data_IF_385550512237
#
_entry.id   IF_385550512237
#
_cell.length_a   1.000
_cell.length_b   1.000
_cell.length_c   1.000
_cell.angle_alpha   90.00
_cell.angle_beta   90.00
_cell.angle_gamma   90.00
#
_symmetry.space_group_name_H-M   'P 1'
#
loop_
_entity.id
_entity.type
_entity.pdbx_description
1 polymer ?
#
# COMPACT_ATOMS: atom_id res chain seq x y z
N UNK A 1 4.20 -5.89 19.49
CA UNK A 1 3.19 -5.82 18.59
C UNK A 1 3.82 -6.14 17.13
N UNK A 2 2.67 -6.52 15.89
CA UNK A 2 2.98 -7.05 14.76
C UNK A 2 2.88 -6.16 13.90
N UNK A 3 2.51 -4.67 14.20
CA UNK A 3 2.24 -3.48 13.30
C UNK A 3 4.03 -3.12 12.97
N UNK A 4 4.46 -2.22 11.65
CA UNK A 4 5.31 -0.65 11.75
C UNK A 4 4.70 -0.37 12.50
N UNK A 5 5.26 0.60 13.17
CA UNK A 5 5.62 1.43 13.89
C UNK A 5 6.02 2.89 13.54
N UNK A 6 5.23 4.22 12.91
CA UNK A 6 5.88 5.51 12.65
C UNK A 6 4.99 6.77 13.54
N UNK A 7 6.23 7.57 13.85
CA UNK A 7 5.42 8.82 14.42
C UNK A 7 5.91 10.14 13.70
N UNK A 8 4.93 10.79 13.44
CA UNK A 8 4.72 11.64 12.94
C UNK A 8 4.36 12.85 13.57
N UNK A 9 5.73 13.94 13.04
CA UNK A 9 5.63 14.98 14.10
C UNK A 9 5.48 16.13 13.63
N UNK A 10 4.79 17.73 14.63
CA UNK A 10 4.52 18.63 13.75
C UNK A 10 5.87 19.43 13.95
N UNK A 11 5.93 20.20 12.80
CA UNK A 11 6.95 21.01 12.92
C UNK A 11 5.89 22.52 11.52
N UNK A 12 7.20 23.55 11.51
CA UNK A 12 6.83 24.64 10.70
C UNK A 12 6.83 24.21 9.21
N UNK A 13 7.14 23.21 8.44
CA UNK A 13 6.80 22.90 7.22
C UNK A 13 5.81 21.59 7.59
N UNK A 14 5.08 21.39 8.23
CA UNK A 14 3.65 20.66 8.52
C UNK A 14 4.43 19.22 9.08
N UNK A 15 3.47 17.99 9.21
CA UNK A 15 3.77 16.86 9.63
C UNK A 15 4.71 16.06 9.06
N UNK A 16 6.07 15.65 9.88
CA UNK A 16 7.28 14.96 9.18
C UNK A 16 7.06 13.67 9.78
N UNK A 17 7.81 12.86 9.04
CA UNK A 17 8.64 11.63 9.92
C UNK A 17 9.66 11.73 10.59
N UNK A 18 9.13 11.72 11.97
CA UNK A 18 10.30 11.73 13.11
C UNK A 18 10.75 11.14 13.55
N UNK A 19 10.37 9.90 13.53
CA UNK A 19 10.64 8.12 14.26
C UNK A 19 9.93 6.83 13.65
N UNK A 20 10.83 5.98 13.60
CA UNK A 20 10.36 4.44 12.70
C UNK A 20 10.56 3.30 12.84
N UNK A 21 10.08 2.28 13.28
CA UNK A 21 10.32 0.70 13.40
C UNK A 21 9.94 0.06 11.95
N UNK A 22 10.14 0.01 11.33
CA UNK A 22 9.59 -0.30 9.63
C UNK A 22 10.30 -1.74 9.33
N UNK A 23 9.76 -2.91 9.91
CA UNK A 23 10.02 -4.14 10.03
C UNK A 23 9.47 -5.17 8.02
N UNK A 24 7.78 -4.08 7.51
CA UNK A 24 7.81 -5.00 6.94
C UNK A 24 6.77 -4.03 5.20
N UNK A 25 7.96 -3.15 5.13
CA UNK A 25 8.13 -2.20 4.06
C UNK A 25 6.94 -2.30 2.97
N UNK A 26 6.30 -1.85 2.29
CA UNK A 26 5.74 -2.36 0.81
C UNK A 26 6.09 -1.17 0.11
N UNK A 27 7.54 -2.03 -0.66
CA UNK A 27 8.23 -1.22 -1.73
C UNK A 27 8.49 0.35 -1.25
N UNK A 28 9.09 0.61 -0.24
CA UNK A 28 9.38 2.03 0.58
C UNK A 28 10.41 1.91 1.56
N UNK A 29 11.61 3.02 1.50
CA UNK A 29 12.32 3.24 2.33
C UNK A 29 12.67 3.90 3.28
N UNK A 30 12.58 3.63 5.10
CA UNK A 30 12.14 4.58 6.06
C UNK A 30 13.73 5.13 6.01
N UNK A 31 14.69 4.91 5.55
CA UNK A 31 15.98 6.02 5.31
C UNK A 31 15.68 6.74 4.54
N UNK A 32 14.81 6.37 3.33
CA UNK A 32 14.76 7.46 2.35
C UNK A 32 13.74 8.72 2.48
N UNK A 33 12.72 8.04 3.41
CA UNK A 33 11.85 9.15 3.96
C UNK A 33 11.53 10.09 5.26
N UNK A 34 12.50 9.25 5.97
CA UNK A 34 13.04 10.11 7.14
C UNK A 34 13.12 11.65 7.13
N UNK A 35 12.52 11.99 8.24
CA UNK A 35 12.94 13.44 8.18
C UNK A 35 11.72 14.24 6.89
N UNK A 36 11.44 13.73 6.06
CA UNK A 36 10.12 14.15 5.19
C UNK A 36 8.93 14.56 5.22
N UNK A 37 8.40 16.25 5.60
CA UNK A 37 7.15 16.44 5.44
C UNK A 37 6.18 15.52 4.57
N UNK A 38 5.03 15.61 5.24
CA UNK A 38 3.77 14.55 4.59
C UNK A 38 3.75 14.48 3.08
N UNK A 39 4.07 15.53 2.22
CA UNK A 39 3.60 16.06 1.05
C UNK A 39 4.81 15.23 0.20
N UNK A 40 6.15 15.32 0.53
CA UNK A 40 7.20 15.10 0.14
C UNK A 40 7.04 13.43 0.29
N UNK A 41 6.71 13.06 1.47
CA UNK A 41 6.62 11.24 1.39
C UNK A 41 5.37 10.76 0.99
N UNK A 42 4.56 11.44 0.22
CA UNK A 42 3.18 10.80 -0.57
C UNK A 42 3.56 11.50 -1.87
N UNK A 43 4.24 12.18 -2.38
CA UNK A 43 4.72 13.01 -4.06
C UNK A 43 5.13 11.60 -4.86
N UNK A 44 5.72 10.59 -4.63
CA UNK A 44 5.27 9.52 -5.19
C UNK A 44 4.14 9.02 -5.85
N UNK A 45 3.49 9.02 -4.87
CA UNK A 45 1.76 8.19 -4.92
C UNK A 45 1.21 9.29 -6.13
N UNK A 46 0.55 8.47 -7.25
CA UNK A 46 0.00 9.20 -8.38
C UNK A 46 -1.60 9.54 -7.70
N UNK A 47 -1.35 11.42 -7.43
CA UNK A 47 -2.30 11.98 -7.21
C UNK A 47 -2.51 12.97 -5.77
N UNK A 48 -1.30 12.70 -5.59
CA UNK A 48 -0.89 12.94 -4.27
C UNK A 48 0.27 13.90 -4.02
N UNK A 49 0.73 14.41 -5.00
CA UNK A 49 1.79 15.15 -5.53
C UNK A 49 1.16 17.11 -4.54
N UNK A 50 2.47 17.14 -3.91
CA UNK A 50 2.73 18.83 -3.68
C UNK A 50 0.90 19.91 -4.13
N UNK A 51 0.50 20.27 -3.48
CA UNK A 51 -0.89 21.21 -4.33
C UNK A 51 -2.11 20.84 -4.98
N UNK A 52 -2.20 18.83 -4.51
CA UNK A 52 -3.02 18.21 -4.81
C UNK A 52 -4.36 18.50 -3.91
N UNK A 53 -5.53 18.09 -4.16
CA UNK A 53 -6.60 18.52 -3.04
C UNK A 53 -6.61 16.88 -2.08
N UNK A 54 -5.87 15.56 -2.30
CA UNK A 54 -5.68 14.77 -1.58
C UNK A 54 -4.75 14.84 -0.73
N UNK A 55 -4.13 15.34 -0.79
CA UNK A 55 -2.62 15.98 0.29
C UNK A 55 -3.28 17.17 1.01
N UNK A 56 -4.09 17.72 0.30
CA UNK A 56 -4.32 18.96 1.77
C UNK A 56 -5.17 18.10 2.32
N UNK A 57 -6.35 17.58 1.98
CA UNK A 57 -6.99 16.25 2.61
C UNK A 57 -6.42 15.81 3.99
N UNK A 58 -5.22 14.73 3.59
CA UNK A 58 -4.39 14.37 4.69
C UNK A 58 -3.96 15.04 5.63
N UNK A 59 -3.90 16.60 5.66
CA UNK A 59 -2.68 17.19 6.08
C UNK A 59 -3.93 17.77 7.39
N UNK A 60 -5.13 18.14 6.73
CA UNK A 60 -6.65 19.26 7.57
C UNK A 60 -6.84 17.95 8.67
N UNK A 61 -6.68 16.53 8.08
CA UNK A 61 -6.87 15.34 8.68
C UNK A 61 -6.22 14.77 10.04
N UNK A 62 -4.71 14.99 9.50
CA UNK A 62 -3.77 15.31 10.62
C UNK A 62 -3.81 16.41 11.64
N UNK A 63 -3.84 17.37 11.00
CA UNK A 63 -4.38 18.74 11.79
C UNK A 63 -5.42 18.22 12.71
N UNK A 64 -6.64 18.09 12.49
CA UNK A 64 -7.87 17.73 12.91
C UNK A 64 -7.58 16.87 14.16
N UNK A 65 -7.08 15.57 14.32
CA UNK A 65 -6.89 14.67 15.26
C UNK A 65 -6.87 14.70 16.51
N UNK A 66 -7.62 14.18 17.61
CA UNK A 66 -7.83 14.54 18.93
C UNK A 66 -7.64 13.64 19.65
N UNK A 67 -6.98 12.71 19.36
CA UNK A 67 -6.91 11.36 20.22
C UNK A 67 -7.61 10.40 19.88
N UNK A 68 -9.26 10.23 19.33
CA UNK A 68 -9.68 9.11 18.69
C UNK A 68 -8.68 8.32 17.51
N UNK A 69 -8.74 7.55 17.29
CA UNK A 69 -7.70 6.37 16.60
C UNK A 69 -8.80 6.35 15.14
N UNK A 70 -8.08 6.76 13.94
CA UNK A 70 -9.05 6.16 12.63
C UNK A 70 -7.93 5.34 12.14
N UNK A 71 -9.21 4.86 11.08
CA UNK A 71 -8.25 3.38 10.16
C UNK A 71 -8.51 3.25 8.93
N UNK A 72 -8.05 2.89 7.86
CA UNK A 72 -7.86 2.67 6.86
C UNK A 72 -7.24 1.59 6.19
N UNK A 73 -7.95 0.97 4.97
CA UNK A 73 -6.93 -0.54 4.55
C UNK A 73 -6.52 0.04 3.13
N UNK A 74 -5.46 0.10 2.75
CA UNK A 74 -4.94 -0.15 1.54
C UNK A 74 -3.88 -1.67 1.25
N UNK A 75 -4.06 -1.62 0.05
CA UNK A 75 -3.54 -3.33 -0.64
C UNK A 75 -2.75 -3.11 -2.34
N UNK A 76 -2.51 -4.39 -2.17
CA UNK A 76 -1.47 -4.47 -3.31
C UNK A 76 -1.64 -6.17 -3.60
N UNK A 77 -0.78 -6.72 -4.51
CA UNK A 77 -0.53 -7.84 -4.59
C UNK A 77 1.11 -8.28 -5.11
N UNK A 78 1.30 -9.07 -4.37
CA UNK A 78 2.95 -8.97 -4.59
C UNK A 78 3.31 -10.62 -4.85
N UNK A 79 4.56 -11.08 -5.34
CA UNK A 79 5.12 -12.24 -5.81
C UNK A 79 5.32 -12.88 -4.14
N UNK A 80 4.96 -14.08 -3.75
CA UNK A 80 5.91 -14.89 -2.61
C UNK A 80 5.29 -13.85 -1.37
N UNK A 81 6.09 -14.77 -0.68
CA UNK A 81 5.40 -14.11 1.06
C UNK A 81 6.60 -13.78 2.23
N UNK A 82 7.57 -12.95 1.43
CA UNK A 82 8.06 -12.05 1.94
C UNK A 82 7.56 -10.86 2.41
N UNK A 83 7.64 -10.97 4.03
CA UNK A 83 6.75 -9.60 4.24
C UNK A 83 7.92 -8.49 4.65
N UNK A 84 9.32 -8.69 4.49
CA UNK A 84 10.24 -7.56 3.86
C UNK A 84 10.53 -7.37 2.57
N UNK A 85 9.79 -6.08 2.02
CA UNK A 85 9.86 -5.63 0.70
C UNK A 85 10.06 -4.79 0.50
N UNK A 86 11.25 -4.26 0.84
CA UNK A 86 11.86 -2.60 0.31
C UNK A 86 11.92 -2.37 -0.86
N UNK A 87 12.06 -0.69 -1.18
CA UNK A 87 12.33 -0.38 -2.47
C UNK A 87 12.84 1.14 -2.01
N UNK A 88 14.23 1.61 -2.87
CA UNK A 88 14.45 2.49 -2.85
C UNK A 88 13.64 3.23 -4.00
N UNK A 89 13.79 4.83 -4.03
CA UNK A 89 13.43 5.68 -5.08
C UNK A 89 13.63 5.40 -6.30
N UNK A 90 14.93 4.95 -6.62
CA UNK A 90 15.61 4.88 -7.54
C UNK A 90 14.93 3.11 -8.47
N UNK A 91 14.87 2.32 -7.28
CA UNK A 91 14.50 0.99 -7.72
C UNK A 91 12.91 1.19 -7.99
N UNK A 92 11.84 1.77 -7.76
CA UNK A 92 10.32 2.19 -7.59
C UNK A 92 11.01 2.77 -9.48
N UNK A 93 11.24 3.88 -9.97
CA UNK A 93 11.16 4.49 -11.27
C UNK A 93 11.64 3.28 -12.03
N UNK A 94 12.93 2.59 -11.51
CA UNK A 94 13.43 1.58 -12.83
C UNK A 94 11.93 0.64 -13.28
N UNK A 95 11.25 0.42 -12.07
CA UNK A 95 10.47 -0.54 -12.16
C UNK A 95 9.23 -0.08 -12.59
N UNK A 96 9.04 1.23 -12.39
CA UNK A 96 7.59 1.44 -13.37
C UNK A 96 8.42 1.89 -14.81
N UNK A 97 9.68 2.27 -15.15
CA UNK A 97 9.99 2.32 -16.70
C UNK A 97 10.14 0.84 -17.51
N UNK A 98 10.41 -0.21 -16.73
CA UNK A 98 10.98 -1.51 -17.28
C UNK A 98 9.64 -1.91 -17.08
N UNK A 99 8.60 -1.86 -16.31
CA UNK A 99 7.45 -2.57 -15.95
C UNK A 99 7.45 -4.62 -16.14
N UNK A 100 8.60 -4.73 -14.92
CA UNK A 100 8.82 -6.48 -15.08
C UNK A 100 7.52 -6.62 -15.12
N UNK A 101 7.29 -8.15 -15.28
CA UNK A 101 6.32 -8.98 -14.94
C UNK A 101 7.30 -10.00 -13.20
N UNK A 102 6.18 -9.94 -12.33
CA UNK A 102 6.60 -10.51 -11.30
C UNK A 102 6.50 -12.06 -11.09
N UNK A 103 5.75 -12.36 -11.98
CA UNK A 103 5.50 -13.72 -12.61
C UNK A 103 5.66 -14.85 -13.58
N UNK A 104 7.16 -14.62 -13.41
CA UNK A 104 8.54 -15.13 -14.75
C UNK A 104 8.36 -16.63 -15.03
N UNK A 105 7.39 -17.54 -14.58
CA UNK A 105 7.12 -18.95 -14.57
C UNK A 105 5.97 -19.06 -15.32
N UNK A 106 5.12 -17.46 -15.02
CA UNK A 106 3.79 -17.91 -15.43
C UNK A 106 2.59 -17.97 -14.30
N UNK A 107 3.15 -18.69 -13.52
CA UNK A 107 2.25 -19.72 -12.38
C UNK A 107 1.80 -18.32 -11.11
N UNK A 108 0.99 -17.86 -11.96
CA UNK A 108 0.03 -16.60 -10.71
C UNK A 108 -0.51 -17.61 -9.41
N UNK A 109 -1.10 -18.28 -9.56
CA UNK A 109 -1.40 -19.22 -8.39
C UNK A 109 -0.76 -19.37 -7.04
N UNK A 110 0.69 -20.06 -7.81
CA UNK A 110 1.98 -20.35 -6.95
C UNK A 110 2.37 -19.12 -6.21
N UNK A 111 2.28 -18.54 -6.84
CA UNK A 111 3.05 -16.94 -6.18
C UNK A 111 2.40 -15.63 -5.91
N UNK A 112 1.61 -15.54 -6.36
CA UNK A 112 0.24 -14.14 -5.79
C UNK A 112 0.03 -14.26 -4.45
N UNK A 113 0.39 -13.30 -3.62
CA UNK A 113 -0.04 -12.78 -2.66
C UNK A 113 -0.66 -11.69 -2.06
N UNK A 114 -1.93 -11.43 -1.81
CA UNK A 114 -2.68 -10.30 -1.51
C UNK A 114 -2.13 -9.70 -0.06
N UNK A 115 -1.72 -8.43 -0.13
CA UNK A 115 -0.78 -7.56 0.73
C UNK A 115 -2.16 -6.83 1.22
N UNK A 116 -2.25 -7.36 2.27
CA UNK A 116 -3.17 -5.73 3.35
C UNK A 116 -2.66 -5.02 4.12
N UNK A 117 -2.69 -3.63 4.31
CA UNK A 117 -2.27 -3.14 5.10
C UNK A 117 -3.58 -2.26 5.69
N UNK A 118 -3.44 -2.73 7.36
CA UNK A 118 -4.31 -2.11 8.09
C UNK A 118 -3.88 -1.01 8.75
N UNK A 119 -4.17 -0.37 8.45
CA UNK A 119 -3.54 1.26 9.02
C UNK A 119 -4.36 2.23 9.82
N UNK A 120 -3.62 2.83 10.47
CA UNK A 120 -3.90 3.56 12.22
C UNK A 120 -3.59 4.18 12.47
N UNK A 121 -4.03 5.73 12.27
CA UNK A 121 -3.63 6.93 13.25
C UNK A 121 -4.09 7.13 14.50
N UNK A 122 -3.68 7.73 14.94
CA UNK A 122 -3.55 8.27 16.65
C UNK A 122 -2.88 9.22 17.07
N UNK A 123 -3.31 10.08 17.48
CA UNK A 123 -2.57 11.54 18.31
C UNK A 123 -2.30 11.26 19.69
N UNK A 124 -1.16 11.03 20.02
CA UNK A 124 -0.44 10.69 21.39
C UNK A 124 -1.00 11.88 22.59
N UNK A 125 -1.39 11.70 23.57
CA UNK A 125 -1.73 12.54 24.97
C UNK A 125 -0.82 13.49 25.01
N UNK A 126 0.59 12.72 25.47
CA UNK A 126 1.57 13.86 26.05
C UNK A 126 1.88 14.36 24.37
N UNK A 127 2.88 13.64 24.14
CA UNK A 127 3.59 14.54 23.09
C UNK A 127 2.97 15.21 21.74
N UNK A 128 1.75 15.10 21.78
CA UNK A 128 1.00 15.48 20.71
C UNK A 128 1.15 14.84 19.20
N UNK A 129 2.27 13.65 18.96
CA UNK A 129 2.80 13.89 17.75
C UNK A 129 1.66 12.57 17.39
N UNK A 130 1.27 12.06 16.10
CA UNK A 130 0.63 11.30 15.36
C UNK A 130 1.56 9.58 15.18
N UNK A 131 0.81 8.70 16.60
CA UNK A 131 1.47 7.48 16.28
C UNK A 131 0.58 6.80 14.71
N UNK A 132 1.48 6.39 13.65
CA UNK A 132 1.05 5.82 12.87
C UNK A 132 1.23 4.23 12.51
N UNK A 133 -0.05 3.36 12.61
CA UNK A 133 0.50 1.99 12.68
C UNK A 133 0.36 1.18 11.58
N UNK A 134 1.05 0.31 11.38
CA UNK A 134 0.70 -0.48 9.55
C UNK A 134 1.08 -2.06 10.07
N UNK A 135 -0.24 -2.64 10.22
CA UNK A 135 -0.37 -3.85 9.69
C UNK A 135 -0.57 -4.54 9.04
N UNK A 136 0.51 -5.67 8.34
CA UNK A 136 0.38 -6.65 7.37
C UNK A 136 -0.48 -7.79 7.16
N UNK A 137 -1.69 -7.94 6.52
CA UNK A 137 -2.12 -9.59 6.76
C UNK A 137 -1.25 -9.42 5.01
N UNK A 138 -1.24 -11.25 4.58
CA UNK A 138 0.11 -11.58 3.73
C UNK A 138 -0.80 -12.95 3.46
N UNK A 139 -1.72 -13.20 2.74
CA UNK A 139 -2.57 -13.96 2.50
C UNK A 139 -2.16 -14.68 1.01
N UNK A 140 -2.16 -15.82 0.46
CA UNK A 140 -2.07 -16.34 -0.72
C UNK A 140 -3.35 -15.82 -1.57
N UNK A 141 -3.63 -15.36 -3.14
CA UNK A 141 -4.72 -15.30 -3.87
C UNK A 141 -5.24 -16.55 -4.03
N UNK A 142 -4.50 -17.68 -3.88
CA UNK A 142 -5.45 -19.13 -3.92
C UNK A 142 -6.35 -19.39 -2.67
N UNK A 143 -5.93 -18.56 -1.46
CA UNK A 143 -7.16 -18.23 -0.31
C UNK A 143 -8.77 -18.17 -0.72
N UNK A 144 -8.69 -17.65 -1.61
CA UNK A 144 -9.91 -16.92 -2.22
C UNK A 144 -10.74 -17.99 -2.34
N UNK A 145 -9.73 -18.87 -3.09
CA UNK A 145 -11.09 -20.28 -4.14
C UNK A 145 -11.59 -20.86 -3.02
N UNK A 146 -11.40 -20.85 -1.71
CA UNK A 146 -12.03 -21.82 -0.48
C UNK A 146 -13.21 -20.83 0.74
N UNK A 147 -13.07 -19.23 -0.01
CA UNK A 147 -14.08 -18.15 0.78
C UNK A 147 -15.40 -18.48 0.63
N UNK A 148 -16.56 -18.88 1.36
CA UNK A 148 -17.44 -19.23 0.87
C UNK A 148 -18.36 -17.90 0.07
N UNK A 149 -18.01 -16.59 0.07
CA UNK A 149 -18.04 -15.68 -1.27
C UNK A 149 -16.84 -15.64 -2.12
N UNK A 150 -16.48 -16.50 -2.56
CA UNK A 150 -15.65 -16.61 -3.81
C UNK A 150 -16.10 -15.65 -4.47
N UNK A 151 -17.02 -15.70 -5.23
CA UNK A 151 -17.64 -15.07 -6.03
C UNK A 151 -18.15 -13.82 -6.69
N UNK A 152 -18.21 -13.23 -5.58
CA UNK A 152 -18.19 -11.35 -4.75
C UNK A 152 -16.69 -11.06 -5.11
N UNK A 153 -16.25 -11.65 -3.97
CA UNK A 153 -14.98 -11.22 -3.83
C UNK A 153 -14.00 -11.26 -5.02
N UNK A 154 -13.51 -12.17 -5.97
CA UNK A 154 -12.74 -12.40 -6.93
C UNK A 154 -13.34 -11.59 -8.32
N UNK A 155 -14.63 -11.25 -8.15
CA UNK A 155 -14.84 -10.31 -8.95
C UNK A 155 -14.76 -8.81 -8.95
N UNK A 156 -15.31 -8.40 -7.12
CA UNK A 156 -14.95 -7.27 -6.73
C UNK A 156 -13.46 -6.84 -7.16
N UNK A 157 -12.57 -7.99 -6.75
CA UNK A 157 -11.49 -7.76 -7.03
C UNK A 157 -10.70 -7.10 -8.15
N UNK A 158 -11.06 -8.41 -9.08
CA UNK A 158 -10.89 -8.01 -10.53
C UNK A 158 -10.68 -6.74 -11.25
N UNK A 159 -12.54 -5.95 -10.70
CA UNK A 159 -12.68 -4.86 -10.99
C UNK A 159 -11.78 -3.77 -10.58
N UNK A 160 -11.31 -4.14 -9.00
CA UNK A 160 -10.34 -2.59 -8.17
C UNK A 160 -8.90 -2.61 -9.30
N UNK A 161 -8.73 -4.21 -9.73
CA UNK A 161 -7.89 -3.77 -10.57
C UNK A 161 -7.99 -3.39 -11.94
N UNK A 162 -8.92 -3.49 -12.16
CA UNK A 162 -8.78 -2.90 -13.70
C UNK A 162 -9.52 -1.12 -13.92
N UNK A 163 -9.79 -0.65 -12.71
CA UNK A 163 -10.35 0.59 -12.68
C UNK A 163 -9.02 1.20 -12.40
N UNK A 164 -7.85 1.09 -12.29
CA UNK A 164 -6.82 1.24 -11.75
C UNK A 164 -5.78 1.89 -12.83
N UNK A 165 -5.39 3.01 -13.15
CA UNK A 165 -4.73 3.92 -14.36
C UNK A 165 -3.86 3.40 -14.34
N UNK A 166 -2.99 3.91 -15.26
CA UNK A 166 -1.78 3.14 -16.03
C UNK A 166 -0.48 3.86 -14.83
N UNK A 167 -0.42 4.95 -14.32
CA UNK A 167 0.33 5.58 -13.02
C UNK A 167 0.25 4.90 -11.31
N UNK A 168 -1.04 4.51 -11.29
CA UNK A 168 -1.42 3.72 -10.05
C UNK A 168 -0.79 2.13 -10.49
N UNK A 169 -0.93 1.65 -11.37
CA UNK A 169 -0.24 -0.01 -12.26
C UNK A 169 1.36 0.31 -11.86
N UNK A 170 1.72 0.98 -12.45
CA UNK A 170 3.14 1.62 -12.43
C UNK A 170 3.52 1.86 -10.84
N UNK A 171 2.79 2.75 -10.07
CA UNK A 171 3.44 2.72 -9.11
C UNK A 171 3.34 1.13 -7.79
N UNK A 172 2.01 0.63 -8.21
CA UNK A 172 2.09 -0.45 -7.53
C UNK A 172 2.64 -1.77 -7.74
N UNK A 173 3.26 -1.45 -8.97
CA UNK A 173 4.02 -2.20 -9.99
C UNK A 173 3.45 -3.79 -10.30
N UNK A 174 2.48 -3.43 -11.03
CA UNK A 174 1.25 -4.40 -11.49
C UNK A 174 1.14 -4.00 -12.74
N UNK A 175 1.56 -3.29 -14.03
CA UNK A 175 1.25 -2.64 -14.92
C UNK A 175 1.32 -3.73 -16.14
N UNK A 176 2.08 -4.76 -15.88
CA UNK A 176 2.62 -6.39 -16.93
C UNK A 176 1.60 -7.19 -16.37
N UNK A 177 1.74 -7.68 -15.27
CA UNK A 177 0.54 -8.47 -14.76
C UNK A 177 -0.42 -8.19 -14.15
N UNK A 178 -1.21 -7.19 -14.63
CA UNK A 178 -2.40 -6.59 -13.84
C UNK A 178 -4.22 -7.76 -14.90
N UNK A 179 -3.41 -7.64 -16.51
CA UNK A 179 -4.22 -8.55 -17.35
C UNK A 179 -4.29 -10.43 -16.95
N UNK A 180 -3.31 -10.52 -16.73
CA UNK A 180 -2.66 -11.79 -16.04
C UNK A 180 -3.76 -12.33 -14.53
N UNK A 181 -3.64 -11.55 -13.87
CA UNK A 181 -4.30 -11.10 -12.31
C UNK A 181 -5.69 -11.45 -12.72
N UNK A 182 -6.51 -10.49 -13.46
CA UNK A 182 -7.86 -9.80 -13.84
C UNK A 182 -8.66 -11.57 -14.28
N UNK A 183 -7.68 -12.30 -15.41
CA UNK A 183 -8.14 -13.15 -16.01
C UNK A 183 -8.22 -14.38 -15.28
N UNK A 184 -7.10 -14.37 -14.10
CA UNK A 184 -7.32 -15.15 -12.88
C UNK A 184 -8.45 -15.33 -12.21
N UNK A 185 -8.74 -13.92 -11.81
CA UNK A 185 -10.02 -13.82 -10.56
C UNK A 185 -11.06 -14.34 -11.50
N UNK A 186 -11.65 -13.70 -12.54
CA UNK A 186 -12.38 -13.72 -13.75
C UNK A 186 -12.69 -15.37 -13.35
N UNK A 187 -12.14 -16.03 -14.07
CA UNK A 187 -12.40 -17.45 -13.62
C UNK A 187 -12.33 -18.00 -12.17
N UNK A 188 -11.74 -17.23 -11.37
CA UNK A 188 -12.52 -18.29 -10.19
C UNK A 188 -14.06 -17.86 -9.84
N UNK A 189 -14.30 -16.51 -10.32
CA UNK A 189 -15.98 -15.88 -10.05
C UNK A 189 -16.73 -17.11 -10.93
N UNK A 190 -16.35 -17.26 -12.38
CA UNK A 190 -17.26 -18.31 -12.65
C UNK A 190 -17.55 -19.69 -12.61
N UNK A 191 -16.23 -20.23 -11.80
CA UNK A 191 -16.46 -21.93 -11.55
C UNK A 191 -17.21 -21.95 -9.76
N UNK A 192 -18.77 -21.73 -10.43
CA UNK A 192 -19.67 -22.10 -8.66
C UNK A 192 -19.39 -23.30 -8.21
#
# INVERSE_FOLDING_TARGET
VQEDLIIMRRGDNGWRLAAGSLCFPSSWSLREKFGKPLQQIHAPVPGFGPGTRPADLINRMFDGLQGQAVERFNWSIQAGDALYHPLSNGERIDRAANRPTRFADGDINAHAFIRVERQTLRKLPVSRDILFTIRIHLDPLAVLARHPDKVALAASFADQLNALDQAQLDYKGLSADRDRLVSYLAGMAMVA
#
